data_IF_902351899913
#
_entry.id   IF_902351899913
#
_cell.length_a   1.000
_cell.length_b   1.000
_cell.length_c   1.000
_cell.angle_alpha   90.00
_cell.angle_beta   90.00
_cell.angle_gamma   90.00
#
_symmetry.space_group_name_H-M   'P 1'
#
loop_
_entity.id
_entity.type
_entity.pdbx_description
1 polymer ?
#
# COMPACT_ATOMS: atom_id res chain seq x y z
N UNK A 1 43.71 -12.09 27.77
CA UNK A 1 42.76 -10.87 26.82
C UNK A 1 42.79 -11.71 25.85
N UNK A 2 41.51 -11.62 24.96
CA UNK A 2 40.67 -12.46 24.28
C UNK A 2 40.93 -11.54 23.03
N UNK A 3 41.97 -11.89 21.82
CA UNK A 3 42.07 -11.28 21.01
C UNK A 3 40.87 -10.71 20.22
N UNK A 4 40.47 -9.75 19.52
CA UNK A 4 39.24 -9.09 18.68
C UNK A 4 39.71 -9.80 17.41
N UNK A 5 38.63 -10.70 17.15
CA UNK A 5 38.30 -11.12 15.37
C UNK A 5 37.57 -9.91 15.20
N UNK A 6 38.11 -9.14 13.52
CA UNK A 6 37.12 -8.89 12.55
C UNK A 6 36.51 -9.27 12.08
N UNK A 7 34.94 -8.48 12.12
CA UNK A 7 33.86 -9.48 11.17
C UNK A 7 34.30 -9.69 9.63
N UNK A 8 33.40 -10.67 9.08
CA UNK A 8 33.61 -10.96 8.16
C UNK A 8 33.29 -9.92 7.12
N UNK A 9 34.49 -9.95 5.96
CA UNK A 9 34.06 -8.70 5.07
C UNK A 9 32.75 -9.51 4.05
N UNK A 10 31.80 -8.69 3.67
CA UNK A 10 31.08 -8.92 2.56
C UNK A 10 31.56 -9.39 1.42
N UNK A 11 30.89 -10.56 0.72
CA UNK A 11 31.31 -11.62 -0.33
C UNK A 11 30.86 -10.49 -1.57
N UNK A 12 32.67 -10.14 -2.48
CA UNK A 12 32.26 -9.81 -3.37
C UNK A 12 31.48 -10.39 -4.69
N UNK A 13 30.35 -10.25 -5.36
CA UNK A 13 29.46 -10.74 -5.90
C UNK A 13 29.84 -10.89 -7.01
N UNK A 14 29.73 -12.05 -8.03
CA UNK A 14 30.45 -12.34 -9.34
C UNK A 14 29.41 -10.95 -9.96
N UNK A 15 30.07 -10.77 -10.94
CA UNK A 15 29.70 -9.83 -12.56
C UNK A 15 28.35 -10.50 -12.97
N UNK A 16 27.19 -9.88 -13.27
CA UNK A 16 26.20 -10.73 -13.45
C UNK A 16 26.22 -10.99 -14.87
N UNK A 17 26.35 -11.51 -15.95
CA UNK A 17 26.17 -11.86 -17.12
C UNK A 17 25.22 -10.78 -17.93
N UNK A 18 25.89 -10.09 -18.48
CA UNK A 18 25.14 -9.04 -19.83
C UNK A 18 23.53 -9.76 -20.00
N UNK A 19 23.46 -10.05 -20.56
CA UNK A 19 21.77 -11.16 -20.96
C UNK A 19 20.85 -11.48 -19.48
N UNK A 20 21.31 -11.23 -18.50
CA UNK A 20 19.95 -11.90 -17.78
C UNK A 20 19.26 -10.66 -17.20
N UNK A 21 19.64 -9.40 -17.12
CA UNK A 21 19.34 -8.53 -16.34
C UNK A 21 18.35 -7.40 -17.33
N UNK A 22 18.37 -7.75 -18.76
CA UNK A 22 17.65 -6.94 -20.36
C UNK A 22 15.98 -7.38 -19.42
N UNK A 23 15.67 -8.97 -19.81
CA UNK A 23 14.23 -9.37 -18.96
C UNK A 23 13.64 -8.53 -18.52
N UNK A 24 14.02 -9.00 -16.94
CA UNK A 24 13.91 -8.11 -16.24
C UNK A 24 13.15 -6.44 -16.12
N UNK A 25 14.27 -5.79 -17.06
CA UNK A 25 14.22 -4.67 -17.27
C UNK A 25 12.83 -4.02 -18.39
N UNK A 26 12.64 -4.91 -19.44
CA UNK A 26 11.83 -5.23 -20.82
C UNK A 26 10.50 -5.22 -19.60
N UNK A 27 10.57 -6.14 -19.06
CA UNK A 27 9.17 -5.91 -18.15
C UNK A 27 8.82 -5.18 -17.28
N UNK A 28 9.85 -4.59 -16.81
CA UNK A 28 9.86 -3.00 -15.46
C UNK A 28 9.23 -1.79 -16.81
N UNK A 29 9.81 -1.74 -18.26
CA UNK A 29 9.37 -0.62 -19.01
C UNK A 29 8.41 -1.04 -19.51
N UNK A 30 7.34 -2.18 -19.11
CA UNK A 30 6.14 -2.81 -19.67
C UNK A 30 4.98 -2.45 -18.68
N UNK A 31 5.18 -2.57 -17.76
CA UNK A 31 4.75 -2.10 -16.78
C UNK A 31 4.78 -0.69 -16.44
N UNK A 32 5.72 0.12 -16.39
CA UNK A 32 5.57 1.73 -16.24
C UNK A 32 4.74 2.29 -17.23
N UNK A 33 4.43 1.59 -18.26
CA UNK A 33 3.53 2.02 -19.24
C UNK A 33 2.35 1.70 -19.07
N UNK A 34 1.66 0.61 -18.95
CA UNK A 34 0.32 -0.18 -18.35
C UNK A 34 -0.18 0.90 -17.23
N UNK A 35 1.12 1.44 -16.09
CA UNK A 35 0.71 2.37 -14.94
C UNK A 35 0.56 3.95 -15.77
N UNK A 36 1.34 4.02 -16.84
CA UNK A 36 1.02 5.36 -17.56
C UNK A 36 -0.04 5.39 -18.04
N UNK A 37 -0.34 4.66 -18.49
CA UNK A 37 -2.55 4.23 -19.30
C UNK A 37 -3.28 4.55 -18.19
N UNK A 38 -2.98 4.39 -16.92
CA UNK A 38 -3.93 4.32 -16.14
C UNK A 38 -4.12 2.49 -15.29
N UNK A 39 -3.75 1.74 -16.00
CA UNK A 39 -3.38 0.59 -15.37
C UNK A 39 -3.36 0.29 -13.40
N UNK A 40 -3.83 -0.24 -12.42
CA UNK A 40 -2.73 -0.22 -11.63
C UNK A 40 -1.83 -1.38 -11.52
N UNK A 41 -0.54 -0.68 -10.54
CA UNK A 41 0.36 -1.78 -10.03
C UNK A 41 0.37 -2.85 -10.42
N UNK A 42 -0.33 -3.86 -9.65
CA UNK A 42 -0.74 -5.07 -8.97
C UNK A 42 -1.01 -5.84 -10.18
N UNK A 43 -2.04 -5.12 -11.19
CA UNK A 43 -2.30 -6.08 -12.40
C UNK A 43 -1.46 -5.64 -13.69
N UNK A 44 -0.33 -4.74 -13.50
CA UNK A 44 0.45 -4.31 -14.70
C UNK A 44 1.49 -5.18 -14.47
N UNK A 45 2.13 -5.61 -13.26
CA UNK A 45 2.70 -6.58 -12.44
C UNK A 45 2.73 -8.15 -13.03
N UNK A 46 1.66 -8.41 -13.60
CA UNK A 46 1.23 -9.46 -14.58
C UNK A 46 2.07 -9.74 -15.37
N UNK A 47 2.85 -8.45 -16.65
CA UNK A 47 4.03 -9.03 -17.13
C UNK A 47 4.93 -9.11 -16.53
N UNK A 48 5.18 -9.50 -15.66
CA UNK A 48 6.53 -10.31 -15.01
C UNK A 48 6.00 -11.42 -14.28
N UNK A 49 5.05 -11.56 -14.47
CA UNK A 49 4.55 -13.26 -13.98
C UNK A 49 5.73 -14.26 -14.46
N UNK A 50 5.94 -14.11 -15.67
CA UNK A 50 6.35 -15.52 -16.60
C UNK A 50 8.19 -15.14 -16.22
N UNK A 51 8.83 -14.14 -15.34
CA UNK A 51 10.30 -14.09 -14.76
C UNK A 51 10.54 -15.20 -13.62
N UNK A 52 11.57 -15.29 -13.44
CA UNK A 52 11.94 -15.74 -12.20
C UNK A 52 12.11 -14.94 -11.07
N UNK A 53 11.90 -15.97 -9.60
CA UNK A 53 11.36 -15.08 -8.59
C UNK A 53 12.37 -13.74 -8.18
N UNK A 54 13.78 -14.05 -8.35
CA UNK A 54 14.48 -12.74 -8.63
C UNK A 54 14.56 -11.89 -9.28
N UNK A 55 14.57 -12.08 -10.51
CA UNK A 55 14.42 -11.02 -11.61
C UNK A 55 13.07 -10.33 -11.51
N UNK A 56 11.58 -10.74 -11.34
CA UNK A 56 10.57 -10.37 -11.38
C UNK A 56 10.53 -9.34 -9.52
N UNK A 57 11.15 -9.74 -8.55
CA UNK A 57 11.07 -8.92 -7.33
C UNK A 57 12.16 -7.55 -7.78
N UNK A 58 13.36 -7.75 -8.42
CA UNK A 58 14.19 -6.71 -9.22
C UNK A 58 13.09 -5.50 -10.14
N UNK A 59 12.47 -6.41 -10.84
CA UNK A 59 11.47 -5.69 -11.21
C UNK A 59 10.65 -4.59 -11.04
N UNK A 60 10.02 -5.06 -9.84
CA UNK A 60 9.23 -4.81 -9.06
C UNK A 60 9.76 -3.42 -8.58
N UNK A 61 10.99 -4.00 -8.22
CA UNK A 61 11.92 -2.44 -7.12
C UNK A 61 12.11 -1.59 -8.11
N UNK A 62 12.59 -1.49 -9.17
CA UNK A 62 13.04 -0.53 -10.38
C UNK A 62 11.43 -0.03 -10.54
N UNK A 63 10.56 -0.66 -10.81
CA UNK A 63 9.17 0.21 -10.93
C UNK A 63 8.71 0.96 -9.95
N UNK A 64 8.29 0.29 -8.93
CA UNK A 64 8.47 1.40 -7.33
C UNK A 64 9.13 1.91 -6.70
N UNK A 65 10.40 1.82 -7.19
CA UNK A 65 11.78 3.48 -7.54
C UNK A 65 11.23 4.49 -8.29
N UNK A 66 10.81 4.25 -9.62
CA UNK A 66 10.22 4.99 -10.56
C UNK A 66 9.17 5.37 -10.39
N UNK A 67 8.05 5.09 -9.78
CA UNK A 67 6.91 5.71 -9.42
C UNK A 67 6.97 6.24 -8.42
N UNK A 68 7.85 5.95 -7.06
CA UNK A 68 7.76 6.94 -6.02
C UNK A 68 8.64 7.96 -6.01
N UNK A 69 9.62 7.81 -6.91
CA UNK A 69 10.72 8.92 -7.06
C UNK A 69 10.41 9.45 -7.86
N UNK A 70 9.29 9.70 -9.06
CA UNK A 70 9.11 9.90 -10.10
C UNK A 70 9.19 11.88 -10.54
N UNK A 71 8.69 12.28 -9.28
CA UNK A 71 8.90 13.66 -9.40
C UNK A 71 10.31 14.36 -9.21
N UNK A 72 11.55 13.43 -8.37
CA UNK A 72 12.84 13.92 -8.41
C UNK A 72 13.35 13.20 -9.31
N UNK A 73 13.11 12.13 -10.20
CA UNK A 73 14.07 11.83 -11.45
C UNK A 73 13.43 13.03 -12.41
N UNK A 74 12.34 13.09 -12.44
CA UNK A 74 11.39 14.04 -14.01
C UNK A 74 12.44 15.56 -14.05
N UNK A 75 12.52 16.06 -12.51
CA UNK A 75 13.60 17.36 -12.22
C UNK A 75 14.97 17.48 -12.52
N UNK A 76 16.05 16.35 -12.16
CA UNK A 76 17.32 15.79 -12.41
C UNK A 76 17.00 15.41 -13.90
N UNK A 77 16.65 14.92 -14.89
CA UNK A 77 15.64 14.44 -15.90
C UNK A 77 15.88 15.76 -17.05
N UNK A 78 15.26 16.92 -16.03
CA UNK A 78 14.54 18.41 -17.04
C UNK A 78 16.18 18.49 -16.76
N UNK A 79 16.71 18.79 -15.54
CA UNK A 79 18.28 19.82 -16.04
C UNK A 79 19.30 19.14 -17.22
N UNK A 80 19.07 17.76 -17.09
CA UNK A 80 20.05 16.77 -18.05
C UNK A 80 19.55 16.97 -19.32
N UNK A 81 18.65 16.90 -19.77
CA UNK A 81 17.69 16.97 -21.18
C UNK A 81 17.17 18.32 -21.31
N UNK A 82 18.21 18.89 -22.26
CA UNK A 82 17.64 20.11 -23.17
C UNK A 82 15.97 20.00 -23.92
N UNK A 83 15.44 18.69 -24.23
CA UNK A 83 14.61 18.30 -25.04
C UNK A 83 14.47 17.06 -24.14
N UNK A 84 13.18 16.53 -23.81
CA UNK A 84 12.51 15.37 -23.51
C UNK A 84 11.80 14.13 -25.00
N UNK A 85 11.95 13.31 -24.87
CA UNK A 85 11.07 12.52 -25.77
C UNK A 85 10.07 12.95 -26.17
N UNK A 86 9.82 12.98 -27.67
CA UNK A 86 8.42 13.33 -27.67
C UNK A 86 7.47 12.62 -29.10
N UNK A 87 6.37 12.76 -29.37
CA UNK A 87 5.63 12.06 -30.51
C UNK A 87 6.05 10.45 -30.69
N UNK A 88 6.33 9.76 -31.39
CA UNK A 88 6.58 8.14 -31.39
C UNK A 88 7.24 7.38 -30.42
N UNK A 89 8.41 8.76 -29.62
CA UNK A 89 9.26 8.27 -28.80
C UNK A 89 9.44 8.38 -27.33
N UNK A 90 7.76 9.23 -27.48
CA UNK A 90 7.57 9.41 -26.00
C UNK A 90 8.40 8.62 -24.87
N UNK A 91 7.64 7.47 -25.27
CA UNK A 91 7.90 6.37 -24.37
C UNK A 91 9.17 5.57 -23.54
N UNK A 92 10.26 6.30 -24.59
CA UNK A 92 11.87 6.11 -24.16
C UNK A 92 12.16 7.05 -22.56
N UNK A 93 10.90 8.01 -22.43
CA UNK A 93 11.14 8.77 -21.29
C UNK A 93 11.10 7.32 -20.18
N UNK A 94 10.55 6.55 -19.91
CA UNK A 94 10.32 5.61 -19.15
C UNK A 94 11.77 4.57 -19.02
N UNK A 95 12.28 4.67 -20.10
CA UNK A 95 13.66 3.79 -19.93
C UNK A 95 14.52 4.84 -19.50
N UNK A 96 14.52 5.95 -19.91
CA UNK A 96 15.71 7.29 -18.88
C UNK A 96 15.48 7.42 -17.38
N UNK A 97 13.87 7.36 -17.39
CA UNK A 97 13.59 7.17 -15.65
C UNK A 97 14.04 5.90 -15.04
N UNK A 98 13.99 4.94 -15.74
CA UNK A 98 14.67 3.48 -15.00
C UNK A 98 16.01 3.89 -14.95
N UNK A 99 16.73 4.48 -16.48
CA UNK A 99 18.28 4.51 -15.83
C UNK A 99 18.70 5.20 -14.70
N UNK A 100 17.58 6.57 -14.60
CA UNK A 100 17.72 7.26 -13.24
C UNK A 100 17.70 6.36 -11.88
N UNK A 101 17.30 6.42 -12.04
CA UNK A 101 16.01 5.29 -10.97
C UNK A 101 17.11 4.18 -10.54
N UNK A 102 17.96 3.86 -10.92
CA UNK A 102 18.70 2.34 -11.01
C UNK A 102 20.35 3.13 -10.51
N UNK A 103 20.70 4.55 -11.01
CA UNK A 103 22.00 5.25 -11.11
C UNK A 103 22.02 5.67 -9.71
N UNK A 104 20.86 6.43 -8.92
CA UNK A 104 20.96 7.88 -7.90
C UNK A 104 19.74 6.60 -6.81
N UNK A 105 19.24 5.87 -6.92
CA UNK A 105 18.38 5.04 -6.04
C UNK A 105 18.43 3.48 -5.66
N UNK A 106 18.86 3.27 -6.57
CA UNK A 106 19.19 1.74 -6.32
C UNK A 106 20.40 0.82 -6.35
N UNK A 107 21.34 1.83 -5.95
CA UNK A 107 23.06 0.95 -5.67
C UNK A 107 23.36 0.52 -6.68
N UNK A 108 22.96 1.01 -8.06
CA UNK A 108 23.57 0.17 -9.68
C UNK A 108 25.09 0.91 -9.52
N UNK A 109 25.86 0.70 -9.66
CA UNK A 109 27.06 1.00 -10.62
C UNK A 109 27.16 1.68 -11.39
N UNK A 110 27.35 3.30 -11.35
CA UNK A 110 27.38 3.69 -12.77
C UNK A 110 27.49 3.50 -14.08
N UNK A 111 28.53 2.87 -14.04
CA UNK A 111 29.03 2.27 -15.50
C UNK A 111 27.73 1.06 -15.78
N UNK A 112 27.14 0.15 -15.07
CA UNK A 112 26.30 -0.64 -15.24
C UNK A 112 24.93 0.28 -15.45
N UNK A 113 24.63 1.13 -14.72
CA UNK A 113 23.32 1.77 -15.10
C UNK A 113 23.49 3.01 -16.72
N UNK A 114 24.46 3.06 -17.02
CA UNK A 114 24.61 3.93 -18.16
C UNK A 114 24.36 2.65 -19.49
N UNK A 115 25.15 1.56 -19.09
CA UNK A 115 25.31 -0.13 -20.18
C UNK A 115 23.73 -0.32 -20.36
N UNK A 116 23.12 -0.83 -19.17
CA UNK A 116 21.55 -1.16 -19.09
C UNK A 116 20.65 -0.18 -19.53
N UNK A 117 21.01 0.98 -19.41
CA UNK A 117 19.76 1.76 -19.79
C UNK A 117 20.05 2.09 -21.62
N UNK A 118 21.07 2.14 -21.86
CA UNK A 118 21.32 1.98 -23.84
C UNK A 118 21.01 0.55 -24.14
N UNK A 119 20.95 -0.51 -23.77
CA UNK A 119 20.80 -1.63 -23.90
C UNK A 119 19.21 -2.18 -23.90
N UNK A 120 18.47 -1.62 -23.16
CA UNK A 120 16.91 -1.08 -22.72
C UNK A 120 16.29 -0.42 -24.02
N UNK A 121 16.79 0.69 -23.97
CA UNK A 121 16.21 1.67 -25.12
C UNK A 121 16.62 1.37 -26.45
N UNK A 122 17.79 0.33 -27.44
CA UNK A 122 17.15 -0.86 -28.16
C UNK A 122 16.44 -1.78 -27.96
N UNK A 123 16.68 -2.24 -26.81
CA UNK A 123 15.81 -3.70 -27.01
C UNK A 123 13.97 -3.11 -26.55
N UNK A 124 13.74 -1.65 -26.53
CA UNK A 124 12.48 -1.36 -26.42
C UNK A 124 12.11 -0.67 -27.77
N UNK A 125 12.91 -0.60 -28.76
CA UNK A 125 12.90 -0.08 -30.33
C UNK A 125 13.01 1.33 -30.54
N UNK A 126 13.87 2.37 -29.31
CA UNK A 126 14.19 3.43 -29.47
C UNK A 126 16.05 3.52 -29.90
N UNK A 127 16.13 2.67 -30.85
CA UNK A 127 17.58 2.80 -31.58
C UNK A 127 18.46 4.11 -31.81
N UNK A 128 17.63 4.95 -31.74
CA UNK A 128 17.98 6.46 -32.45
C UNK A 128 18.46 7.18 -31.13
N UNK A 129 17.24 6.83 -29.83
CA UNK A 129 17.86 7.53 -28.94
C UNK A 129 19.01 7.00 -27.85
N UNK A 130 19.69 6.15 -28.64
CA UNK A 130 20.90 5.43 -27.93
C UNK A 130 21.90 6.64 -27.31
N UNK A 131 21.89 7.38 -28.33
CA UNK A 131 23.20 8.15 -28.09
C UNK A 131 23.13 9.60 -27.02
N UNK A 132 21.41 10.20 -27.08
CA UNK A 132 20.77 10.61 -26.30
C UNK A 132 20.46 10.07 -24.62
N UNK A 133 20.77 8.80 -24.61
CA UNK A 133 20.56 8.12 -23.48
C UNK A 133 21.88 7.51 -22.68
N UNK A 134 22.72 7.22 -23.59
CA UNK A 134 24.08 6.98 -23.39
C UNK A 134 24.61 8.76 -22.78
N UNK A 135 24.49 10.18 -23.67
CA UNK A 135 24.77 11.40 -22.77
C UNK A 135 24.13 11.62 -21.94
N UNK A 136 23.27 11.55 -21.63
CA UNK A 136 22.11 11.88 -20.46
C UNK A 136 22.82 11.37 -19.16
N UNK A 137 22.99 10.05 -19.30
CA UNK A 137 23.13 8.91 -17.95
C UNK A 137 25.13 9.18 -17.95
N UNK A 138 25.38 9.73 -18.85
CA UNK A 138 27.21 9.77 -18.33
C UNK A 138 26.84 11.44 -17.85
N UNK A 139 26.28 12.11 -17.82
CA UNK A 139 26.46 13.65 -17.19
C UNK A 139 25.65 13.30 -16.07
N UNK A 140 24.48 12.20 -15.97
CA UNK A 140 23.80 12.31 -14.46
C UNK A 140 24.66 11.15 -13.74
N UNK A 141 25.92 10.43 -14.14
CA UNK A 141 26.68 9.81 -13.50
C UNK A 141 27.72 10.27 -12.41
N UNK A 142 28.10 11.94 -12.83
CA UNK A 142 28.89 12.77 -12.58
C UNK A 142 28.14 13.81 -11.71
N UNK A 143 27.24 14.42 -12.21
CA UNK A 143 26.53 15.75 -11.49
C UNK A 143 25.05 15.29 -10.89
N UNK A 144 24.41 14.19 -11.15
CA UNK A 144 22.96 13.20 -10.70
C UNK A 144 22.89 13.48 -9.04
N UNK A 145 24.25 13.32 -8.69
CA UNK A 145 24.09 13.28 -6.78
C UNK A 145 23.81 14.98 -6.25
N UNK A 146 24.16 15.74 -6.68
CA UNK A 146 24.18 16.97 -7.12
C UNK A 146 23.02 17.54 -7.21
N UNK A 147 22.56 17.69 -8.01
CA UNK A 147 21.60 17.56 -8.97
C UNK A 147 20.02 17.04 -8.04
N UNK A 148 20.43 15.81 -7.51
CA UNK A 148 19.10 15.53 -6.58
C UNK A 148 19.06 15.96 -5.28
N UNK A 149 20.36 16.29 -4.91
CA UNK A 149 19.87 17.44 -3.40
C UNK A 149 19.47 18.79 -3.65
N UNK A 150 19.41 19.37 -4.75
CA UNK A 150 18.79 20.51 -5.14
C UNK A 150 16.63 19.99 -5.57
N UNK A 151 16.56 18.97 -5.43
CA UNK A 151 14.97 18.38 -5.30
C UNK A 151 14.95 18.58 -4.23
N UNK A 152 13.37 18.98 -3.94
CA UNK A 152 12.45 18.28 -2.86
C UNK A 152 11.88 16.91 -2.86
N UNK A 153 11.27 16.25 -1.80
CA UNK A 153 10.95 15.02 -1.64
C UNK A 153 9.31 15.37 -2.40
N UNK A 154 8.97 16.40 -1.90
CA UNK A 154 7.43 16.53 -2.31
C UNK A 154 6.82 16.96 -3.54
N UNK A 155 7.82 17.16 -4.51
CA UNK A 155 8.06 17.10 -5.85
C UNK A 155 7.44 15.62 -6.53
N UNK A 156 7.45 14.52 -5.53
CA UNK A 156 7.49 13.20 -6.09
C UNK A 156 5.72 12.94 -5.65
N UNK A 157 5.14 14.19 -5.56
CA UNK A 157 3.22 14.33 -4.88
C UNK A 157 3.08 14.99 -5.49
N UNK A 158 1.63 14.77 -6.61
CA UNK A 158 0.23 16.36 -6.57
C UNK A 158 0.20 16.78 -5.87
N UNK A 159 0.73 18.47 -5.94
CA UNK A 159 0.38 19.37 -5.12
C UNK A 159 -0.99 19.49 -4.80
N UNK A 160 -2.03 19.04 -5.33
CA UNK A 160 -3.51 19.15 -4.67
C UNK A 160 -2.96 17.84 -3.02
N UNK A 161 -2.59 17.08 -3.40
CA UNK A 161 -2.66 15.96 -2.13
C UNK A 161 -1.68 16.55 -0.91
N UNK A 162 -0.61 17.22 -1.38
CA UNK A 162 0.20 18.28 -0.05
C UNK A 162 -0.48 18.84 0.31
N UNK A 163 -1.26 20.34 -0.68
CA UNK A 163 -2.16 21.45 0.17
C UNK A 163 -3.49 20.51 0.95
N UNK A 164 -3.77 19.70 0.86
CA UNK A 164 -4.87 18.61 1.26
C UNK A 164 -4.30 18.47 2.15
N UNK A 165 -2.85 17.72 3.04
CA UNK A 165 -2.04 17.03 3.84
C UNK A 165 -2.00 18.24 5.09
N UNK A 166 -1.26 19.67 4.44
CA UNK A 166 -0.64 20.82 5.00
C UNK A 166 -2.14 21.25 5.61
N UNK A 167 -2.39 21.60 4.82
CA UNK A 167 -3.78 21.97 5.81
C UNK A 167 -4.86 20.99 6.93
N UNK A 168 -4.79 19.92 6.80
CA UNK A 168 -5.78 19.04 7.66
C UNK A 168 -4.43 18.82 8.48
N UNK A 169 -3.05 18.11 8.44
CA UNK A 169 -2.42 17.61 9.21
C UNK A 169 -0.94 18.45 9.64
N UNK A 170 -0.86 19.67 9.07
CA UNK A 170 0.09 20.56 9.58
C UNK A 170 1.45 20.09 8.52
N UNK A 171 2.77 21.15 7.86
CA UNK A 171 3.68 20.99 7.15
C UNK A 171 4.68 19.86 8.05
N UNK A 172 4.75 20.10 9.00
CA UNK A 172 5.82 19.07 9.63
C UNK A 172 5.32 17.54 9.35
N UNK A 173 4.03 17.09 9.93
CA UNK A 173 3.48 15.65 9.48
C UNK A 173 3.39 15.20 8.08
N UNK A 174 3.14 16.32 6.80
CA UNK A 174 2.88 16.28 5.68
C UNK A 174 4.47 15.85 5.22
N UNK A 175 5.33 16.28 5.44
CA UNK A 175 6.67 15.87 5.20
C UNK A 175 7.39 14.88 5.72
N UNK A 176 7.06 15.04 7.25
CA UNK A 176 8.25 13.61 7.39
C UNK A 176 6.84 12.15 6.95
N UNK A 177 5.63 12.53 6.60
CA UNK A 177 4.87 11.17 5.91
C UNK A 177 5.47 11.04 4.40
N UNK A 178 5.90 12.47 3.72
CA UNK A 178 6.52 11.77 2.40
C UNK A 178 8.07 11.69 2.67
N UNK A 179 8.59 11.56 3.66
CA UNK A 179 10.33 11.09 3.68
C UNK A 179 9.74 9.90 3.96
N UNK A 180 8.83 9.31 4.59
CA UNK A 180 8.30 7.41 5.04
C UNK A 180 7.87 6.93 3.71
N UNK A 181 7.26 7.46 2.80
CA UNK A 181 6.53 7.38 1.35
C UNK A 181 7.55 6.93 0.44
N UNK A 182 9.09 7.62 0.78
CA UNK A 182 9.72 7.56 -0.39
C UNK A 182 10.40 6.36 0.17
N UNK A 183 10.67 5.29 1.33
CA UNK A 183 11.31 4.32 1.73
C UNK A 183 10.11 3.15 1.42
N UNK A 184 11.22 1.90 1.01
CA UNK A 184 10.35 0.48 0.91
C UNK A 184 9.44 0.08 2.07
N UNK A 185 8.43 -0.48 2.28
CA UNK A 185 7.49 -0.73 3.27
C UNK A 185 8.37 -2.33 3.98
N UNK A 186 8.52 -2.12 5.17
CA UNK A 186 8.50 -3.86 5.79
C UNK A 186 7.61 -4.90 5.35
N UNK A 187 7.88 -6.00 5.44
CA UNK A 187 6.58 -6.72 5.60
C UNK A 187 6.12 -7.01 6.79
N UNK A 188 4.79 -6.81 6.58
CA UNK A 188 3.96 -7.31 7.71
C UNK A 188 2.60 -8.70 7.31
N UNK A 189 2.66 -9.18 8.92
CA UNK A 189 2.48 -10.60 8.94
C UNK A 189 1.62 -10.78 9.65
N UNK A 190 0.30 -10.87 9.47
CA UNK A 190 -0.93 -11.42 10.61
C UNK A 190 -1.39 -12.82 10.52
N UNK A 191 -0.44 -13.42 11.48
CA UNK A 191 -0.80 -15.07 11.83
C UNK A 191 -2.32 -15.30 12.01
N UNK A 192 -2.88 -16.55 12.24
CA UNK A 192 -4.09 -17.15 12.50
C UNK A 192 -4.13 -17.05 13.70
N UNK A 193 -3.10 -17.83 14.75
CA UNK A 193 -2.42 -17.94 15.99
C UNK A 193 -1.52 -18.04 16.67
N UNK A 194 -1.13 -17.73 17.60
CA UNK A 194 0.56 -17.64 17.81
C UNK A 194 1.27 -16.88 17.52
N UNK A 195 0.54 -15.36 17.36
CA UNK A 195 1.66 -14.31 16.89
C UNK A 195 2.82 -14.52 17.54
N UNK A 196 3.16 -14.67 18.94
CA UNK A 196 4.39 -14.59 19.40
C UNK A 196 5.54 -15.90 18.45
N UNK A 197 5.07 -17.08 18.84
CA UNK A 197 5.96 -18.29 18.12
C UNK A 197 5.77 -17.91 16.57
N UNK A 198 5.02 -17.24 15.72
CA UNK A 198 5.58 -16.96 14.67
C UNK A 198 6.76 -15.66 14.43
N UNK A 199 6.62 -14.71 15.12
CA UNK A 199 7.67 -13.75 15.92
C UNK A 199 8.91 -14.31 16.40
N UNK A 200 9.16 -15.09 16.40
CA UNK A 200 10.45 -16.08 16.80
C UNK A 200 10.80 -16.64 15.57
N UNK A 201 9.89 -17.56 14.91
CA UNK A 201 9.81 -18.26 14.09
C UNK A 201 10.63 -17.68 12.72
N UNK A 202 9.66 -16.33 11.99
CA UNK A 202 10.33 -15.37 11.44
C UNK A 202 11.54 -14.73 11.42
N UNK A 203 11.75 -14.49 12.52
CA UNK A 203 12.92 -13.44 13.13
C UNK A 203 12.23 -12.30 13.12
N UNK A 204 11.23 -12.13 13.26
CA UNK A 204 10.24 -11.06 13.57
C UNK A 204 10.36 -10.12 14.62
N UNK A 205 9.65 -8.35 14.43
CA UNK A 205 9.57 -7.98 15.91
C UNK A 205 7.87 -7.77 15.89
N UNK A 206 7.20 -8.13 16.89
CA UNK A 206 5.75 -8.29 17.26
C UNK A 206 5.18 -6.70 17.73
N UNK A 207 4.35 -5.71 16.32
CA UNK A 207 3.41 -5.03 16.91
C UNK A 207 2.05 -5.45 16.99
N UNK A 208 1.80 -4.34 18.24
CA UNK A 208 0.60 -4.47 19.13
C UNK A 208 -0.13 -6.10 19.17
N UNK A 209 0.95 -6.76 19.58
CA UNK A 209 0.42 -8.26 20.00
C UNK A 209 -0.21 -9.23 18.52
N UNK A 210 -0.29 -8.25 17.25
CA UNK A 210 -1.01 -8.99 16.09
C UNK A 210 -0.67 -9.60 15.19
N UNK A 211 0.53 -8.32 15.05
CA UNK A 211 1.75 -8.45 13.62
C UNK A 211 2.90 -8.55 13.54
N UNK A 212 3.25 -9.80 12.97
CA UNK A 212 4.71 -10.11 12.95
C UNK A 212 5.69 -8.96 12.08
N UNK A 213 5.87 -7.97 11.99
CA UNK A 213 7.32 -7.50 11.41
C UNK A 213 8.41 -7.74 11.03
N UNK A 214 8.79 -7.87 9.73
CA UNK A 214 10.26 -7.93 9.26
C UNK A 214 10.85 -6.80 8.27
N UNK A 215 11.85 -6.99 8.26
CA UNK A 215 12.81 -6.58 6.80
C UNK A 215 12.66 -7.87 5.85
N UNK A 216 12.37 -7.28 4.60
CA UNK A 216 11.97 -8.50 4.09
C UNK A 216 12.47 -7.97 2.62
N UNK A 217 13.08 -8.73 1.86
CA UNK A 217 13.95 -8.43 0.07
C UNK A 217 13.15 -9.93 -0.40
N UNK A 218 12.26 -10.09 -1.59
CA UNK A 218 11.87 -10.91 -1.81
C UNK A 218 10.20 -11.68 -1.96
N UNK A 219 10.25 -13.11 -2.56
CA UNK A 219 8.71 -13.54 -2.65
C UNK A 219 8.35 -13.57 -1.24
N UNK A 220 7.06 -12.98 -0.45
CA UNK A 220 6.64 -13.50 0.99
C UNK A 220 5.81 -15.53 0.92
N UNK A 221 5.67 -15.43 -0.66
CA UNK A 221 4.83 -17.11 -0.42
C UNK A 221 6.42 -18.07 -0.16
N UNK A 222 7.84 -17.89 -0.37
CA UNK A 222 8.86 -18.54 0.31
C UNK A 222 8.75 -19.00 1.69
N UNK A 223 8.39 -17.86 2.43
CA UNK A 223 8.37 -18.11 3.99
C UNK A 223 7.81 -19.00 4.45
N UNK A 224 8.12 -19.49 5.41
CA UNK A 224 7.68 -20.77 6.45
C UNK A 224 5.85 -20.20 6.65
N UNK A 225 5.37 -21.27 6.73
CA UNK A 225 3.94 -21.14 7.25
C UNK A 225 3.07 -20.82 6.31
N UNK A 226 3.57 -20.06 4.91
CA UNK A 226 3.04 -19.51 3.97
C UNK A 226 1.69 -20.14 3.24
N UNK A 227 2.58 -21.25 2.68
CA UNK A 227 1.69 -22.48 1.73
C UNK A 227 0.99 -23.21 3.15
N UNK A 228 1.14 -23.39 4.26
CA UNK A 228 0.37 -23.93 5.47
C UNK A 228 -0.86 -23.36 5.74
N UNK A 229 -1.17 -22.10 5.57
CA UNK A 229 -1.82 -21.21 5.65
C UNK A 229 -1.91 -20.31 7.30
N UNK A 230 -0.91 -20.92 7.64
CA UNK A 230 -0.57 -20.10 9.21
C UNK A 230 -0.82 -18.93 9.21
N UNK A 231 -0.44 -17.82 8.09
CA UNK A 231 -0.23 -16.67 8.44
C UNK A 231 -0.99 -15.76 7.07
N UNK A 232 -1.01 -14.70 6.46
CA UNK A 232 -1.26 -13.63 5.55
C UNK A 232 -0.49 -12.35 6.12
N UNK A 233 -0.48 -11.93 4.64
CA UNK A 233 0.77 -10.69 4.43
C UNK A 233 -0.35 -9.48 4.72
N UNK A 234 -0.37 -8.07 5.82
CA UNK A 234 -1.14 -7.58 6.20
C UNK A 234 -0.26 -6.07 6.92
N UNK A 235 -1.09 -4.87 6.31
CA UNK A 235 -0.12 -3.78 7.25
C UNK A 235 -0.74 -3.84 8.41
N UNK A 236 0.06 -3.49 9.96
CA UNK A 236 -0.61 -3.77 11.34
C UNK A 236 -1.57 -2.58 11.53
N UNK A 237 -1.28 -1.28 10.92
CA UNK A 237 -2.53 -0.47 10.99
C UNK A 237 -4.04 -0.88 10.28
N UNK A 238 -3.62 -1.76 9.04
CA UNK A 238 -4.96 -2.51 8.33
C UNK A 238 -5.38 -3.14 9.33
N UNK A 239 -4.90 -4.48 9.86
CA UNK A 239 -5.22 -5.16 11.27
C UNK A 239 -6.17 -4.63 12.02
N UNK A 240 -5.63 -3.51 12.23
CA UNK A 240 -6.56 -2.85 13.85
C UNK A 240 -7.86 -2.73 13.36
N UNK A 241 -8.92 -2.62 12.15
CA UNK A 241 -10.02 -2.33 12.19
C UNK A 241 -11.08 -3.41 12.69
N UNK A 242 -10.33 -4.66 12.35
CA UNK A 242 -11.06 -5.83 12.65
C UNK A 242 -10.98 -6.68 14.43
N UNK A 243 -9.91 -5.84 15.16
CA UNK A 243 -9.64 -5.89 16.63
C UNK A 243 -10.16 -5.18 17.69
N UNK A 244 -10.95 -4.11 16.55
CA UNK A 244 -12.02 -2.89 17.51
C UNK A 244 -12.94 -3.24 17.96
N UNK A 245 -13.25 -4.55 17.36
CA UNK A 245 -14.97 -5.50 17.42
C UNK A 245 -14.69 -5.93 18.75
N UNK A 246 -13.75 -6.26 19.71
CA UNK A 246 -14.06 -7.07 20.26
C UNK A 246 -14.10 -8.61 20.27
N UNK A 247 -15.21 -9.26 21.02
CA UNK A 247 -15.62 -10.67 20.89
C UNK A 247 -16.74 -10.73 20.12
N UNK A 248 -16.03 -11.72 19.25
CA UNK A 248 -16.96 -11.96 17.90
C UNK A 248 -17.74 -13.36 17.62
N UNK A 249 -17.19 -13.88 18.81
CA UNK A 249 -17.37 -15.67 18.99
C UNK A 249 -19.13 -16.19 18.36
N UNK A 250 -19.65 -16.68 17.17
CA UNK A 250 -21.06 -16.78 16.52
C UNK A 250 -21.53 -15.81 16.26
N UNK A 251 -21.07 -14.56 16.29
CA UNK A 251 -21.62 -13.15 15.93
C UNK A 251 -21.76 -13.44 14.24
N UNK A 252 -22.72 -12.72 13.74
CA UNK A 252 -22.78 -12.70 12.39
C UNK A 252 -22.43 -11.23 11.54
N UNK A 253 -20.97 -11.07 11.33
CA UNK A 253 -20.63 -10.19 10.68
C UNK A 253 -20.53 -9.87 9.06
N UNK A 254 -21.00 -8.68 8.59
CA UNK A 254 -20.91 -8.50 7.47
C UNK A 254 -19.90 -7.56 6.92
N UNK A 255 -18.75 -8.28 6.24
CA UNK A 255 -17.55 -7.53 5.98
C UNK A 255 -17.80 -6.90 4.10
N UNK A 256 -18.12 -5.22 4.01
CA UNK A 256 -18.06 -4.90 3.15
C UNK A 256 -16.36 -4.46 2.13
N UNK A 257 -16.83 -4.55 0.98
CA UNK A 257 -15.54 -4.37 0.09
C UNK A 257 -14.26 -5.11 0.73
N UNK A 258 -14.92 -6.86 0.71
CA UNK A 258 -13.90 -7.72 1.87
C UNK A 258 -12.71 -8.14 1.20
N UNK A 259 -12.57 -7.87 -0.80
CA UNK A 259 -11.26 -8.61 -1.15
C UNK A 259 -10.06 -7.10 -0.83
N UNK A 260 -8.99 -8.10 -0.53
CA UNK A 260 -8.54 -9.81 -1.28
C UNK A 260 -8.96 -10.44 0.50
N UNK A 261 -9.21 -9.63 1.32
CA UNK A 261 -10.05 -10.54 2.64
C UNK A 261 -8.93 -11.08 3.57
N UNK A 262 -7.77 -10.31 3.83
CA UNK A 262 -7.03 -9.74 5.12
C UNK A 262 -8.52 -9.53 6.16
N UNK A 263 -9.13 -8.75 6.57
CA UNK A 263 -9.51 -8.35 7.60
C UNK A 263 -10.83 -9.46 7.75
N UNK A 264 -11.50 -10.40 6.43
CA UNK A 264 -12.32 -10.76 6.29
C UNK A 264 -11.35 -12.28 7.15
N UNK A 265 -10.25 -12.67 6.78
CA UNK A 265 -9.45 -13.78 7.29
C UNK A 265 -9.79 -13.21 9.04
N UNK A 266 -9.06 -12.67 9.31
CA UNK A 266 -9.62 -11.15 10.88
C UNK A 266 -10.61 -12.05 11.54
N UNK A 267 -11.79 -11.37 11.07
CA UNK A 267 -13.38 -11.65 11.47
C UNK A 267 -13.43 -13.48 11.80
N UNK A 268 -13.18 -14.18 10.58
CA UNK A 268 -13.27 -15.55 11.27
C UNK A 268 -11.84 -16.12 11.76
N UNK A 269 -11.20 -15.57 12.40
CA UNK A 269 -10.15 -15.93 13.25
C UNK A 269 -10.57 -16.16 14.12
N UNK A 270 -11.76 -14.23 14.55
CA UNK A 270 -12.01 -14.10 15.93
C UNK A 270 -13.19 -14.89 16.33
N UNK A 271 -13.77 -16.14 15.14
CA UNK A 271 -15.01 -16.86 15.46
C UNK A 271 -16.09 -16.25 14.92
N UNK A 272 -16.14 -15.15 14.41
CA UNK A 272 -17.19 -14.47 13.31
C UNK A 272 -17.72 -15.79 12.28
N UNK A 273 -19.05 -15.17 12.26
CA UNK A 273 -20.01 -16.29 10.68
C UNK A 273 -19.96 -15.00 9.86
N UNK A 274 -18.98 -15.11 8.94
CA UNK A 274 -18.71 -13.97 7.79
C UNK A 274 -19.64 -13.90 6.83
N UNK A 275 -20.50 -13.30 6.27
CA UNK A 275 -20.76 -12.77 4.87
C UNK A 275 -19.84 -11.66 4.37
N UNK A 276 -19.09 -11.98 3.22
CA UNK A 276 -17.94 -11.13 2.57
C UNK A 276 -18.55 -10.51 1.15
N UNK A 277 -19.06 -9.26 1.19
CA UNK A 277 -19.07 -8.49 -0.19
C UNK A 277 -18.60 -7.78 -0.69
N UNK A 278 -17.96 -8.08 -1.78
CA UNK A 278 -17.79 -7.25 -3.00
C UNK A 278 -18.24 -7.13 -4.33
N UNK A 279 -18.02 -6.04 -4.62
CA UNK A 279 -18.69 -6.10 -6.06
C UNK A 279 -17.90 -6.90 -7.32
N UNK A 280 -16.22 -7.13 -7.38
CA UNK A 280 -15.66 -7.33 -8.00
C UNK A 280 -15.21 -8.78 -8.32
N UNK A 281 -16.23 -9.49 -8.95
CA UNK A 281 -15.97 -10.56 -9.33
C UNK A 281 -14.28 -11.34 -9.35
N UNK A 282 -13.42 -10.72 -10.21
CA UNK A 282 -12.03 -11.16 -10.17
C UNK A 282 -11.41 -10.86 -8.51
N UNK A 283 -12.22 -9.84 -7.53
CA UNK A 283 -11.34 -9.68 -6.62
C UNK A 283 -11.86 -10.75 -5.49
N UNK A 284 -13.24 -11.15 -5.73
CA UNK A 284 -13.61 -12.22 -4.57
C UNK A 284 -12.94 -13.27 -4.76
N UNK A 285 -12.75 -13.65 -6.40
CA UNK A 285 -11.89 -14.73 -6.77
C UNK A 285 -10.64 -14.92 -6.21
N UNK A 286 -9.89 -13.59 -5.80
CA UNK A 286 -8.59 -13.50 -4.98
C UNK A 286 -9.10 -13.40 -3.28
N UNK A 287 -10.11 -13.25 -2.91
CA UNK A 287 -10.13 -13.73 -1.38
C UNK A 287 -10.93 -14.87 -1.01
N UNK A 288 -11.58 -15.46 -2.38
CA UNK A 288 -11.92 -17.18 -2.07
C UNK A 288 -10.00 -18.21 -2.14
N UNK A 289 -9.27 -17.72 -2.92
CA UNK A 289 -8.45 -18.51 -2.70
C UNK A 289 -7.27 -17.90 -1.52
N UNK A 290 -7.33 -17.00 -1.59
CA UNK A 290 -6.70 -16.69 -0.01
C UNK A 290 -7.53 -17.29 1.69
N UNK A 291 -8.60 -17.53 1.33
CA UNK A 291 -9.44 -18.27 2.26
C UNK A 291 -9.35 -19.91 2.22
N UNK A 292 -9.27 -20.05 1.11
CA UNK A 292 -8.76 -21.61 0.69
C UNK A 292 -7.63 -21.98 1.33
N UNK A 293 -6.37 -21.17 0.76
CA UNK A 293 -5.30 -21.32 1.28
C UNK A 293 -4.90 -21.28 2.89
N UNK A 294 -5.85 -20.02 3.84
CA UNK A 294 -6.04 -20.50 5.01
C UNK A 294 -6.95 -21.51 5.53
N UNK A 295 -7.35 -22.31 5.05
CA UNK A 295 -8.38 -23.34 5.40
C UNK A 295 -9.91 -22.66 6.15
N UNK A 296 -10.01 -21.61 5.70
CA UNK A 296 -10.83 -20.64 6.27
C UNK A 296 -12.24 -20.90 4.91
N UNK A 297 -13.55 -20.17 5.87
CA UNK A 297 -14.67 -20.10 5.12
C UNK A 297 -15.34 -19.27 5.01
N UNK A 298 -16.34 -18.24 4.02
CA UNK A 298 -17.16 -17.54 4.46
C UNK A 298 -18.22 -17.29 3.35
N UNK A 299 -19.04 -16.66 3.53
CA UNK A 299 -20.36 -16.72 2.62
C UNK A 299 -20.15 -15.41 1.39
N UNK A 300 -19.78 -15.65 0.24
CA UNK A 300 -18.81 -14.62 -0.58
C UNK A 300 -20.38 -14.52 -1.71
N UNK A 301 -20.77 -13.07 -0.94
CA UNK A 301 -21.33 -12.29 -2.27
C UNK A 301 -21.40 -11.51 -3.34
N UNK A 302 -21.68 -11.80 -4.51
CA UNK A 302 -20.92 -10.79 -5.10
C UNK A 302 -22.26 -9.48 -5.31
N UNK A 303 -22.21 -8.34 -4.84
CA UNK A 303 -22.91 -7.71 -4.99
C UNK A 303 -22.67 -5.76 -4.59
N UNK A 304 -23.01 -5.17 -5.18
CA UNK A 304 -22.61 -3.33 -4.68
C UNK A 304 -22.91 -3.19 -3.27
N UNK A 305 -22.56 -2.93 -1.68
CA UNK A 305 -22.82 -3.12 -1.05
C UNK A 305 -23.92 -1.60 -0.54
N UNK A 306 -24.36 -0.56 -1.55
CA UNK A 306 -25.40 0.30 -1.65
C UNK A 306 -26.40 -0.41 -2.00
N UNK A 307 -27.02 -1.60 -2.28
CA UNK A 307 -28.05 -2.01 -2.74
C UNK A 307 -27.85 -3.69 -2.12
N UNK A 308 -27.28 -4.00 -1.70
CA UNK A 308 -27.13 -5.52 -0.84
C UNK A 308 -27.94 -5.98 0.09
N UNK A 309 -28.81 -6.67 0.63
CA UNK A 309 -29.38 -7.09 1.57
C UNK A 309 -29.03 -8.24 2.61
N UNK A 310 -28.89 -8.29 3.81
CA UNK A 310 -28.50 -8.89 4.80
C UNK A 310 -29.66 -10.27 5.00
N UNK A 311 -29.56 -11.33 4.73
CA UNK A 311 -30.50 -12.49 4.86
C UNK A 311 -30.48 -12.66 6.38
N UNK A 312 -29.88 -12.48 7.01
CA UNK A 312 -29.97 -12.73 8.47
C UNK A 312 -29.70 -11.18 9.31
N UNK A 313 -30.26 -11.73 10.57
CA UNK A 313 -29.51 -9.88 11.79
C UNK A 313 -28.27 -10.25 11.27
N UNK A 314 -27.88 -9.18 11.73
CA UNK A 314 -26.56 -8.02 11.38
C UNK A 314 -25.96 -7.90 13.02
N UNK A 315 -24.91 -8.44 13.80
CA UNK A 315 -24.45 -8.17 14.89
C UNK A 315 -23.47 -7.02 14.99
N UNK A 316 -22.56 -7.24 13.60
CA UNK A 316 -21.62 -6.38 12.90
C UNK A 316 -21.55 -6.24 12.22
N UNK A 317 -20.72 -4.69 11.09
CA UNK A 317 -20.69 -4.58 10.07
C UNK A 317 -19.57 -3.88 9.79
N UNK A 318 -18.32 -4.60 9.23
CA UNK A 318 -16.84 -3.87 8.41
C UNK A 318 -17.37 -3.07 7.29
N UNK A 319 -16.77 -2.07 7.34
CA UNK A 319 -16.40 -1.35 5.99
C UNK A 319 -14.97 -1.09 5.75
N UNK A 320 -14.52 -1.63 4.83
CA UNK A 320 -13.03 -1.53 4.23
C UNK A 320 -13.91 -0.54 2.95
N UNK A 321 -13.58 0.71 3.21
CA UNK A 321 -14.63 1.42 2.13
C UNK A 321 -13.39 1.80 1.15
N UNK A 322 -14.04 2.17 0.26
CA UNK A 322 -12.99 2.20 -1.28
C UNK A 322 -13.15 3.58 -1.29
N UNK A 323 -11.73 4.19 -1.59
CA UNK A 323 -11.10 5.14 -1.19
C UNK A 323 -9.65 5.60 -1.92
N UNK A 324 -9.30 6.63 -2.05
CA UNK A 324 -8.16 7.53 -3.19
C UNK A 324 -7.32 6.47 -2.53
N UNK A 325 -7.52 5.44 -1.48
CA UNK A 325 -5.59 4.93 -0.87
C UNK A 325 -4.85 5.31 -0.80
N UNK A 326 -4.40 6.90 -0.35
CA UNK A 326 -3.29 7.60 -0.19
C UNK A 326 -2.55 7.22 1.22
N UNK A 327 -3.10 6.64 2.13
CA UNK A 327 -2.37 5.90 2.87
C UNK A 327 -1.53 4.98 2.61
N UNK A 328 -1.41 4.17 1.53
CA UNK A 328 -0.57 2.84 1.25
C UNK A 328 0.57 3.34 0.63
N UNK A 329 0.82 4.72 0.04
CA UNK A 329 1.62 4.76 -0.75
C UNK A 329 3.17 4.41 -0.86
N UNK A 330 3.62 3.50 0.28
CA UNK A 330 4.95 2.60 0.66
C UNK A 330 4.57 1.71 -0.12
N UNK A 331 3.65 1.27 -0.29
CA UNK A 331 2.84 -0.11 -0.77
C UNK A 331 2.62 0.37 -2.20
N UNK A 332 2.00 1.14 -2.69
CA UNK A 332 1.57 1.22 -4.11
C UNK A 332 2.16 2.85 -4.35
N UNK A 333 3.15 2.83 -4.67
CA UNK A 333 3.78 4.26 -5.15
C UNK A 333 2.89 5.14 -6.15
N UNK A 334 1.80 3.60 -7.13
CA UNK A 334 1.13 4.38 -8.46
C UNK A 334 -0.31 5.08 -7.83
N UNK A 335 -0.71 5.01 -6.80
CA UNK A 335 -1.60 6.15 -6.11
C UNK A 335 -1.59 7.28 -6.02
N UNK A 336 -0.13 7.89 -6.52
CA UNK A 336 0.31 9.34 -6.60
C UNK A 336 -0.11 9.21 -8.17
N UNK A 337 -0.17 8.64 -9.22
CA UNK A 337 -0.47 8.91 -10.34
C UNK A 337 -1.61 8.71 -10.93
N UNK A 338 -2.45 7.99 -10.24
CA UNK A 338 -3.89 7.53 -10.94
C UNK A 338 -5.34 8.58 -10.43
N UNK A 339 -4.92 9.19 -9.02
CA UNK A 339 -5.69 9.66 -8.60
C UNK A 339 -5.60 11.37 -8.65
N UNK A 340 -6.91 11.86 -8.87
CA UNK A 340 -7.10 13.53 -9.11
C UNK A 340 -8.13 13.88 -7.54
N UNK A 341 -8.27 15.26 -8.00
CA UNK A 341 -9.21 15.73 -6.61
C UNK A 341 -10.67 15.54 -6.93
N UNK A 342 -11.03 15.40 -8.21
CA UNK A 342 -12.38 15.13 -8.99
C UNK A 342 -12.81 13.63 -8.16
N UNK A 343 -11.99 13.09 -8.04
CA UNK A 343 -12.51 11.46 -7.65
C UNK A 343 -13.08 11.52 -6.21
N UNK A 344 -12.11 12.37 -5.28
CA UNK A 344 -12.53 12.48 -3.85
C UNK A 344 -13.63 12.64 -3.50
N UNK A 345 -14.93 13.60 -4.26
CA UNK A 345 -16.01 13.83 -3.85
C UNK A 345 -17.26 12.65 -4.60
N UNK A 346 -16.65 12.14 -5.81
CA UNK A 346 -17.42 10.71 -6.03
C UNK A 346 -17.65 9.48 -4.86
N UNK A 347 -16.52 9.40 -4.05
CA UNK A 347 -15.61 8.43 -3.81
C UNK A 347 -16.44 8.56 -1.90
N UNK A 348 -16.03 10.04 -1.86
CA UNK A 348 -16.95 10.19 -0.43
C UNK A 348 -18.44 10.17 -0.88
N UNK A 349 -19.19 10.56 -1.72
CA UNK A 349 -20.48 10.31 -1.83
C UNK A 349 -20.83 8.22 -1.62
N UNK A 350 -20.04 8.13 -1.96
CA UNK A 350 -19.89 6.07 -2.43
C UNK A 350 -19.59 5.63 -0.51
N UNK A 351 -19.47 6.42 -0.07
CA UNK A 351 -19.06 6.19 1.44
C UNK A 351 -19.76 6.42 2.21
N UNK A 352 -20.55 7.02 2.02
CA UNK A 352 -21.30 8.19 2.65
C UNK A 352 -22.72 6.96 2.40
N UNK A 353 -23.29 6.79 1.27
CA UNK A 353 -23.77 5.60 0.99
C UNK A 353 -23.83 4.33 1.56
N UNK A 354 -22.96 4.10 1.57
CA UNK A 354 -22.35 2.25 2.41
C UNK A 354 -22.56 2.63 3.53
N UNK A 355 -21.92 3.35 4.42
CA UNK A 355 -22.24 3.67 5.96
C UNK A 355 -23.50 3.47 6.41
N UNK A 356 -24.30 5.07 5.79
CA UNK A 356 -25.67 4.76 6.07
C UNK A 356 -26.46 3.54 6.00
N UNK A 357 -25.94 3.19 4.67
CA UNK A 357 -26.38 1.25 4.24
C UNK A 357 -26.61 0.47 5.35
N UNK A 358 -25.25 0.09 5.85
CA UNK A 358 -24.77 -0.50 6.57
C UNK A 358 -25.25 -0.36 8.26
N UNK A 359 -25.57 0.82 8.43
CA UNK A 359 -26.27 1.53 9.80
C UNK A 359 -27.71 0.60 10.04
N UNK A 360 -27.65 0.60 8.97
CA UNK A 360 -29.35 0.22 8.72
C UNK A 360 -29.89 -1.35 9.33
N UNK A 361 -28.74 -2.00 8.40
CA UNK A 361 -28.68 -3.54 9.20
C UNK A 361 -28.55 -3.43 10.60
N UNK A 362 -27.89 -2.82 11.48
CA UNK A 362 -27.52 -3.20 12.79
C UNK A 362 -28.80 -3.68 13.33
N UNK A 363 -28.46 -5.11 14.15
CA UNK A 363 -29.46 -5.27 15.24
C UNK A 363 -28.93 -4.04 16.13
N UNK A 364 -30.07 -3.85 17.59
CA UNK A 364 -29.88 -2.79 18.53
C UNK A 364 -28.50 -2.99 19.07
N UNK A 365 -27.75 -2.13 19.94
CA UNK A 365 -26.58 -2.57 20.21
C UNK A 365 -25.78 -2.58 19.24
N UNK A 366 -25.57 -3.15 17.77
CA UNK A 366 -25.00 -3.40 17.00
C UNK A 366 -24.00 -2.59 16.91
N UNK A 367 -22.15 -3.30 16.35
CA UNK A 367 -21.28 -2.73 16.13
C UNK A 367 -21.00 -2.44 14.53
N UNK A 368 -21.11 -1.36 14.10
CA UNK A 368 -19.76 -1.16 12.77
C UNK A 368 -18.89 -0.05 12.90
N UNK A 369 -17.80 -0.42 12.12
CA UNK A 369 -15.95 -0.10 11.94
C UNK A 369 -16.61 0.43 10.95
N UNK A 370 -16.13 1.28 10.23
CA UNK A 370 -15.86 2.55 9.41
C UNK A 370 -14.47 1.85 9.31
N UNK A 371 -13.55 2.34 8.14
CA UNK A 371 -12.35 2.29 8.10
C UNK A 371 -11.72 2.41 6.40
N UNK A 372 -10.90 3.60 6.08
CA UNK A 372 -10.24 3.67 4.81
C UNK A 372 -8.85 3.81 4.81
N UNK A 373 -8.38 3.39 4.14
CA UNK A 373 -6.58 3.62 3.75
C UNK A 373 -6.34 5.64 3.34
N UNK A 374 -7.12 6.15 3.61
CA UNK A 374 -6.91 7.25 2.77
C UNK A 374 -6.55 8.45 4.21
N UNK A 375 -4.93 9.05 3.39
CA UNK A 375 -5.21 10.40 4.26
C UNK A 375 -5.74 11.76 4.00
N UNK A 376 -6.50 11.46 3.28
CA UNK A 376 -8.20 12.67 3.14
C UNK A 376 -9.07 12.90 3.63
N UNK A 377 -9.06 13.96 4.74
CA UNK A 377 -10.37 14.12 5.79
C UNK A 377 -11.42 14.24 4.94
N UNK A 378 -11.58 14.19 3.89
CA UNK A 378 -13.43 14.16 3.04
C UNK A 378 -13.80 12.53 3.38
N UNK A 379 -12.81 11.77 3.03
CA UNK A 379 -13.16 10.41 3.12
C UNK A 379 -12.94 9.59 4.26
N UNK A 380 -12.33 10.33 5.34
CA UNK A 380 -12.96 9.98 6.90
C UNK A 380 -13.86 10.53 7.84
N UNK A 381 -12.76 11.67 8.77
CA UNK A 381 -13.81 12.54 9.22
C UNK A 381 -15.05 13.15 8.78
N UNK A 382 -15.01 13.59 7.84
CA UNK A 382 -15.93 14.05 6.95
C UNK A 382 -17.16 13.79 6.24
N UNK A 383 -17.48 12.45 6.39
CA UNK A 383 -17.85 10.74 5.91
C UNK A 383 -18.92 10.80 7.01
N UNK A 384 -17.80 10.48 8.04
CA UNK A 384 -18.69 9.73 9.28
C UNK A 384 -19.55 11.48 10.33
N UNK A 385 -18.55 12.50 9.85
CA UNK A 385 -19.52 13.51 10.47
C UNK A 385 -21.05 13.58 10.22
N UNK A 386 -20.67 13.52 8.54
CA UNK A 386 -22.09 14.12 7.76
C UNK A 386 -23.43 12.63 8.03
N UNK A 387 -22.69 11.43 8.40
CA UNK A 387 -23.45 10.40 8.28
C UNK A 387 -24.23 10.39 9.70
N UNK A 388 -23.50 10.44 10.86
CA UNK A 388 -23.67 10.35 12.22
C UNK A 388 -24.80 11.53 12.52
N UNK A 389 -24.98 12.88 11.80
CA UNK A 389 -25.45 14.03 12.00
C UNK A 389 -27.04 13.65 11.58
N UNK A 390 -26.64 12.68 10.19
CA UNK A 390 -28.06 12.43 9.15
C UNK A 390 -28.68 11.70 10.49
N UNK A 391 -28.48 11.14 10.69
CA UNK A 391 -29.14 9.64 11.42
C UNK A 391 -28.86 9.59 13.18
N UNK A 392 -28.89 10.86 13.72
CA UNK A 392 -29.10 11.23 14.86
C UNK A 392 -30.13 10.58 15.59
N UNK A 393 -29.61 10.17 16.97
CA UNK A 393 -30.36 9.12 17.88
C UNK A 393 -30.69 8.00 16.97
N UNK A 394 -30.44 7.56 16.11
CA UNK A 394 -29.79 5.83 15.50
C UNK A 394 -28.23 5.60 15.72
N UNK A 395 -27.45 6.05 14.75
CA UNK A 395 -26.15 6.00 15.04
C UNK A 395 -25.31 7.16 15.89
N UNK A 396 -24.61 6.42 16.74
CA UNK A 396 -23.21 7.26 17.61
C UNK A 396 -21.86 6.81 17.42
N UNK A 397 -20.90 7.46 17.19
CA UNK A 397 -19.31 7.13 17.68
C UNK A 397 -19.50 6.38 19.08
N UNK A 398 -18.80 5.13 18.95
CA UNK A 398 -18.65 4.15 20.10
C UNK A 398 -17.03 4.51 20.17
N UNK A 399 -16.65 5.32 21.13
CA UNK A 399 -15.40 5.93 21.15
C UNK A 399 -14.16 4.42 21.51
N UNK A 400 -13.24 4.39 20.90
CA UNK A 400 -12.31 3.97 21.26
C UNK A 400 -11.18 4.37 22.40
N UNK A 401 -10.63 3.37 23.37
CA UNK A 401 -9.95 3.75 24.33
C UNK A 401 -8.56 3.76 24.14
N UNK A 402 -8.07 3.73 24.89
CA UNK A 402 -6.23 3.61 24.51
C UNK A 402 -5.95 2.27 24.98
N UNK A 403 -6.86 1.67 25.77
CA UNK A 403 -5.90 0.05 25.73
C UNK A 403 -6.95 -0.49 24.73
N UNK A 404 -7.81 -0.49 23.75
CA UNK A 404 -8.29 -1.05 23.05
C UNK A 404 -7.47 -0.57 21.83
N UNK A 405 -7.19 1.24 21.34
CA UNK A 405 -6.35 0.77 20.70
C UNK A 405 -4.72 1.16 20.53
N UNK A 406 -4.15 0.57 21.86
CA UNK A 406 -3.11 -0.17 21.81
C UNK A 406 -1.91 0.33 21.79
N UNK A 407 -0.97 -0.08 20.42
CA UNK A 407 0.64 0.78 19.83
C UNK A 407 -0.19 1.69 19.11
N UNK A 408 -1.36 1.98 19.06
CA UNK A 408 -2.23 2.85 17.88
C UNK A 408 -2.68 4.22 18.99
N UNK A 409 -2.82 4.06 19.86
CA UNK A 409 -3.12 5.16 21.06
C UNK A 409 -3.02 6.62 20.84
N UNK A 410 -1.97 6.79 20.42
CA UNK A 410 -0.89 7.96 19.84
C UNK A 410 -1.93 8.85 18.63
N UNK A 411 -3.12 7.38 17.84
CA UNK A 411 -3.70 8.00 16.79
C UNK A 411 -5.08 8.60 17.08
N UNK A 412 -5.35 8.10 18.12
CA UNK A 412 -6.88 8.96 19.01
C UNK A 412 -6.95 10.06 18.82
N UNK A 413 -8.11 10.83 18.43
CA UNK A 413 -8.75 11.54 17.80
C UNK A 413 -9.69 12.14 19.13
N UNK A 414 -9.96 13.38 19.32
CA UNK A 414 -10.95 13.84 20.73
C UNK A 414 -12.23 13.19 20.44
N UNK A 415 -13.11 12.59 19.52
CA UNK A 415 -14.13 11.78 19.66
C UNK A 415 -14.15 10.19 19.43
N UNK A 416 -12.81 9.73 20.10
CA UNK A 416 -12.50 8.54 19.70
C UNK A 416 -12.51 7.76 18.77
N UNK A 417 -12.20 8.10 17.37
CA UNK A 417 -12.05 7.45 15.86
C UNK A 417 -10.30 7.58 16.50
N UNK A 418 -9.92 7.11 15.05
CA UNK A 418 -8.04 6.95 15.19
C UNK A 418 -7.94 7.59 13.32
N UNK A 419 -7.06 8.28 13.61
CA UNK A 419 -6.44 8.74 12.06
C UNK A 419 -4.90 8.34 12.26
N UNK A 420 -4.67 7.36 11.83
CA UNK A 420 -3.39 6.89 11.66
C UNK A 420 -2.35 7.79 10.40
N UNK A 421 -1.20 8.49 10.85
CA UNK A 421 -0.42 8.96 9.85
C UNK A 421 0.75 8.32 9.98
N UNK A 422 1.24 7.93 8.51
CA UNK A 422 2.37 7.05 8.49
C UNK A 422 3.51 7.24 9.41
N UNK A 423 3.89 8.71 9.51
CA UNK A 423 5.06 9.29 10.42
C UNK A 423 4.68 9.28 11.41
N UNK A 424 4.06 9.08 12.21
CA UNK A 424 3.34 9.33 14.05
C UNK A 424 4.20 8.10 14.27
N UNK A 425 4.43 6.52 13.66
CA UNK A 425 5.10 5.80 14.25
C UNK A 425 6.10 5.01 13.04
N UNK A 426 7.08 5.91 13.24
CA UNK A 426 8.54 5.93 12.62
C UNK A 426 9.33 4.87 13.51
N UNK A 427 9.06 4.85 15.21
CA UNK A 427 9.98 4.25 15.75
C UNK A 427 9.87 3.07 15.78
N UNK A 428 8.62 2.32 14.99
CA UNK A 428 8.16 0.88 14.43
C UNK A 428 8.10 0.94 13.05
N UNK A 429 8.90 1.98 12.26
CA UNK A 429 9.25 2.11 10.96
C UNK A 429 8.32 2.22 10.17
N UNK A 430 7.02 2.51 10.67
CA UNK A 430 6.00 3.14 9.98
C UNK A 430 4.82 2.41 9.79
N UNK A 431 3.67 2.94 8.82
CA UNK A 431 2.34 1.79 8.99
C UNK A 431 1.78 2.44 7.48
N UNK A 432 0.54 1.76 7.31
CA UNK A 432 -0.05 3.12 6.15
C UNK A 432 -1.10 3.55 6.73
N UNK A 433 -1.06 4.71 6.07
CA UNK A 433 -2.29 5.67 6.97
C UNK A 433 -4.01 4.97 6.70
N UNK A 434 -4.52 5.47 7.72
CA UNK A 434 -5.73 5.12 8.00
C UNK A 434 -6.79 5.99 9.21
N UNK A 435 -7.82 5.80 8.42
CA UNK A 435 -8.93 6.18 9.50
C UNK A 435 -9.99 5.54 9.80
N UNK A 436 -10.21 5.21 10.71
CA UNK A 436 -11.15 4.29 12.00
C UNK A 436 -12.00 4.88 12.61
N UNK A 437 -13.39 4.78 12.50
CA UNK A 437 -14.22 4.74 13.33
C UNK A 437 -15.00 3.70 14.08
N UNK A 438 -15.54 3.49 14.87
CA UNK A 438 -16.59 2.37 15.53
C UNK A 438 -17.75 3.44 15.89
N UNK A 439 -18.72 2.69 15.44
CA UNK A 439 -19.65 3.19 15.64
C UNK A 439 -20.63 1.84 16.65
N UNK A 440 -22.14 2.69 16.58
CA UNK A 440 -22.76 1.74 17.31
C UNK A 440 -24.22 2.08 16.98
N UNK A 441 -25.13 1.48 16.65
CA UNK A 441 -26.97 1.60 16.35
C UNK A 441 -27.05 1.91 17.68
N UNK A 442 -27.62 2.93 17.87
CA UNK A 442 -28.22 3.48 19.36
C UNK A 442 -29.93 2.75 19.36
N UNK A 443 -30.24 2.22 20.01
CA UNK A 443 -31.77 1.83 20.72
C UNK A 443 -32.46 3.12 20.76
N UNK A 444 -33.58 3.46 20.26
CA UNK A 444 -34.61 4.66 20.27
C UNK A 444 -35.30 3.92 21.72
#
# INVERSE_FOLDING_TARGET
>A
MPQNAAPPRPDKRKPQAAGTGLKSRLAAYEILKLVASGRYLDEAMRKASGLEPRDRAFARMLVTTCLRRGGQIDAVLGVAMSKPPAGRARDAIHVMRMGVAQLLFMDTGAHAAVDSTVSLMRAAGFERMTGLANAVMRRLSREGAALLEDTDVGQNCPGWMLESWKAHWGEERTAATMELAMTPPPLDITPRADTAGWAQRLDGQLIDGRTVRRGFDGDPTALDGFSDGAWWVQDAAAALPAALFGDLKGRHVVDLCAAPGGKTAQLIAAGADVTAVDNSKPRLDILKRNLDRLGMTADLVRADGRTFRPRKAVDAVLIDAPCSATGTLRRRPDVLHHRAVADLAGLAAIQRELLARAASWLSPGGRLIYATCSLQHEEGEAVVADVTGAMKGKLAIDPVSTDEAGSFAPALTGDGCLRILPSDFTDIGGVDGFFIARLQSVSP
#
